data_IF_745958146733
#
_entry.id   IF_745958146733
#
_cell.length_a   1.000
_cell.length_b   1.000
_cell.length_c   1.000
_cell.angle_alpha   90.00
_cell.angle_beta   90.00
_cell.angle_gamma   90.00
#
_symmetry.space_group_name_H-M   'P 1'
#
loop_
_entity.id
_entity.type
_entity.pdbx_description
1 polymer ?
#
# COMPACT_ATOMS: atom_id res chain seq x y z
N UNK A 1 7.09 4.49 -0.16
CA UNK A 1 6.94 3.74 -1.29
C UNK A 1 6.26 4.01 -2.55
N UNK A 2 5.52 3.92 -3.54
CA UNK A 2 5.68 4.34 -4.74
C UNK A 2 4.95 2.55 -5.28
N UNK A 3 4.10 2.69 -4.82
CA UNK A 3 3.72 0.83 -5.22
C UNK A 3 2.63 0.87 -7.04
N UNK A 4 2.60 0.27 -8.14
CA UNK A 4 1.60 0.39 -8.41
C UNK A 4 0.83 -0.81 -8.66
N UNK A 5 -0.43 -0.86 -8.53
CA UNK A 5 -1.59 -1.67 -8.24
C UNK A 5 -2.09 -2.46 -9.77
N UNK A 6 -1.86 -3.38 -9.72
CA UNK A 6 -2.58 -3.84 -10.85
C UNK A 6 -1.83 -3.80 -12.63
N UNK A 7 -0.70 -3.16 -11.84
CA UNK A 7 0.17 -2.40 -13.83
C UNK A 7 0.10 -3.49 -14.71
N UNK A 8 -0.23 -2.93 -15.77
CA UNK A 8 -0.42 -3.23 -17.60
C UNK A 8 1.14 -4.00 -17.18
N UNK A 9 2.17 -3.61 -17.17
CA UNK A 9 3.62 -3.70 -17.77
C UNK A 9 3.83 -4.82 -16.52
N UNK A 10 4.96 -5.85 -16.85
CA UNK A 10 5.27 -6.89 -15.70
C UNK A 10 6.73 -6.27 -15.53
N UNK A 11 7.03 -4.95 -16.38
CA UNK A 11 8.38 -4.30 -15.29
C UNK A 11 8.40 -3.51 -14.51
N UNK A 12 6.95 -2.98 -14.33
CA UNK A 12 6.51 -1.93 -12.94
C UNK A 12 6.65 -2.74 -11.96
N UNK A 13 7.70 -2.26 -11.43
CA UNK A 13 8.00 -2.17 -9.99
C UNK A 13 7.56 -1.25 -8.62
N UNK A 14 7.77 -1.60 -7.50
CA UNK A 14 7.84 -0.76 -6.62
C UNK A 14 9.10 0.36 -6.57
N UNK A 15 8.83 1.59 -5.88
CA UNK A 15 9.79 2.24 -6.11
C UNK A 15 9.96 3.08 -4.55
N UNK A 16 11.11 2.93 -4.18
CA UNK A 16 11.58 3.49 -3.02
C UNK A 16 11.85 4.91 -3.24
N UNK A 17 11.29 5.89 -2.78
CA UNK A 17 11.93 7.48 -2.02
C UNK A 17 11.86 7.81 -1.29
N UNK A 18 13.06 9.24 -1.41
CA UNK A 18 12.49 9.79 -0.32
C UNK A 18 11.94 10.23 0.56
N UNK A 19 11.93 10.51 1.76
CA UNK A 19 10.84 11.66 2.66
C UNK A 19 10.48 12.15 1.89
N UNK A 20 11.93 13.39 1.34
CA UNK A 20 12.01 14.66 1.46
C UNK A 20 11.43 14.72 -0.48
N UNK A 21 11.20 13.99 -1.04
CA UNK A 21 10.84 13.70 -2.70
C UNK A 21 9.28 14.29 -1.99
N UNK A 22 9.58 15.31 -3.60
CA UNK A 22 7.82 15.86 -3.94
C UNK A 22 7.32 15.10 -5.07
N UNK A 23 6.21 14.29 -4.99
CA UNK A 23 5.67 13.37 -6.18
C UNK A 23 4.32 14.08 -6.39
N UNK A 24 4.29 14.20 -8.05
CA UNK A 24 2.77 14.88 -8.96
C UNK A 24 2.76 13.87 -9.64
N UNK A 25 1.50 13.87 -9.63
CA UNK A 25 0.79 12.68 -9.82
C UNK A 25 -0.04 13.49 -11.18
N UNK A 26 -0.46 13.01 -12.37
CA UNK A 26 -1.14 13.83 -13.65
C UNK A 26 -1.60 12.25 -13.73
N UNK A 27 -2.69 12.64 -13.77
CA UNK A 27 -4.00 11.54 -15.08
C UNK A 27 -3.76 11.78 -16.44
N UNK A 28 -3.18 10.70 -17.22
CA UNK A 28 -3.31 10.33 -18.74
C UNK A 28 -4.61 10.01 -19.40
N UNK A 29 -5.28 9.54 -18.49
CA UNK A 29 -6.96 8.94 -18.97
C UNK A 29 -7.60 10.55 -18.79
N UNK A 30 -8.81 10.70 -19.55
CA UNK A 30 -10.05 11.21 -19.63
C UNK A 30 -10.34 11.59 -17.82
N UNK A 31 -9.78 12.65 -16.98
CA UNK A 31 -9.94 12.83 -15.60
C UNK A 31 -11.15 12.32 -15.21
N UNK A 32 -12.23 12.41 -15.84
CA UNK A 32 -13.60 12.13 -14.73
C UNK A 32 -13.03 10.67 -14.70
N UNK A 33 -12.06 9.64 -15.14
CA UNK A 33 -12.83 8.08 -14.96
C UNK A 33 -11.26 7.93 -13.32
N UNK A 34 -11.06 9.03 -13.33
CA UNK A 34 -9.64 8.96 -11.83
C UNK A 34 -10.15 9.30 -10.67
N UNK A 35 -9.97 8.06 -9.72
CA UNK A 35 -10.77 8.24 -8.24
C UNK A 35 -9.26 8.76 -7.27
N UNK A 36 -9.28 9.80 -6.38
CA UNK A 36 -8.37 9.40 -5.37
C UNK A 36 -8.97 8.73 -4.25
N UNK A 37 -8.42 7.74 -3.64
CA UNK A 37 -8.86 7.26 -2.31
C UNK A 37 -7.69 7.56 -1.13
N UNK A 38 -8.06 8.46 -0.31
CA UNK A 38 -6.61 7.95 1.24
C UNK A 38 -7.36 7.22 2.22
N UNK A 39 -6.66 6.52 2.65
CA UNK A 39 -6.19 5.79 3.74
C UNK A 39 -8.32 4.90 4.23
N UNK A 40 -8.65 4.42 2.55
CA UNK A 40 -9.96 3.73 2.31
C UNK A 40 -11.07 4.06 2.72
N UNK A 41 -11.21 5.87 3.67
CA UNK A 41 -12.59 6.75 3.54
C UNK A 41 -12.37 7.68 2.53
N UNK A 42 -11.39 8.58 2.36
CA UNK A 42 -11.54 10.20 1.89
C UNK A 42 -11.57 9.31 0.36
N UNK A 43 -12.36 10.27 -0.67
CA UNK A 43 -12.67 10.01 -1.76
C UNK A 43 -13.26 10.93 -2.64
N UNK A 44 -12.45 11.32 -3.82
CA UNK A 44 -13.05 12.49 -4.53
C UNK A 44 -12.40 11.96 -6.03
N UNK A 45 -12.99 12.47 -7.28
CA UNK A 45 -12.97 12.06 -8.50
C UNK A 45 -12.01 13.72 -9.21
N UNK A 46 -10.64 13.63 -9.96
CA UNK A 46 -9.99 14.16 -10.27
C UNK A 46 -10.89 15.10 -11.77
N UNK A 47 -11.06 16.61 -11.82
CA UNK A 47 -11.47 16.88 -12.40
C UNK A 47 -10.31 17.05 -13.92
N UNK A 48 -10.47 17.79 -15.22
CA UNK A 48 -9.47 17.66 -15.93
C UNK A 48 -8.69 18.78 -15.58
N UNK A 49 -7.55 18.49 -15.77
CA UNK A 49 -6.07 19.36 -15.75
C UNK A 49 -6.06 19.44 -14.05
N UNK A 50 -6.52 18.37 -13.14
CA UNK A 50 -5.86 17.87 -11.93
C UNK A 50 -4.97 17.45 -11.76
N UNK A 51 -4.35 18.05 -11.22
CA UNK A 51 -3.00 16.75 -10.72
C UNK A 51 -2.87 16.77 -8.92
N UNK A 52 -2.24 15.67 -8.58
CA UNK A 52 -2.06 15.23 -7.07
C UNK A 52 -1.14 15.84 -6.41
N UNK A 53 -0.51 16.23 -5.71
CA UNK A 53 0.73 16.42 -5.14
C UNK A 53 0.73 15.81 -3.98
N UNK A 54 2.24 14.83 -3.63
CA UNK A 54 2.38 14.01 -2.33
C UNK A 54 3.53 14.45 -2.02
N UNK A 55 3.65 14.84 -0.60
CA UNK A 55 4.68 15.50 -0.07
C UNK A 55 4.56 14.69 1.50
N UNK A 56 5.65 14.77 2.27
CA UNK A 56 5.99 14.39 3.86
C UNK A 56 5.15 15.41 4.34
N UNK A 57 4.34 15.39 5.18
CA UNK A 57 3.73 16.16 6.41
C UNK A 57 5.06 16.93 7.28
N UNK A 58 4.63 18.44 7.12
CA UNK A 58 5.58 19.16 8.12
C UNK A 58 5.39 18.48 9.67
N UNK A 59 4.52 18.14 10.31
CA UNK A 59 3.97 17.29 11.64
C UNK A 59 4.01 15.75 11.45
N UNK A 60 5.28 15.05 12.52
CA UNK A 60 4.78 13.58 11.97
C UNK A 60 3.73 13.33 13.52
N UNK A 61 3.03 12.42 12.85
CA UNK A 61 2.26 11.45 13.50
C UNK A 61 2.94 11.05 14.75
N UNK A 62 2.52 11.00 15.72
CA UNK A 62 3.25 10.77 16.35
C UNK A 62 2.00 9.30 17.18
N UNK A 63 3.18 7.90 16.75
CA UNK A 63 2.16 6.70 17.24
C UNK A 63 3.14 6.21 19.28
N UNK A 64 1.54 6.23 19.98
CA UNK A 64 2.40 5.03 21.11
C UNK A 64 2.54 3.89 20.95
N UNK A 65 3.79 3.75 21.51
CA UNK A 65 4.05 1.79 21.47
C UNK A 65 4.49 1.42 22.78
N UNK A 66 3.67 0.25 22.59
CA UNK A 66 4.49 -0.92 24.06
C UNK A 66 5.31 -1.19 24.30
N UNK A 67 6.38 -0.95 25.20
CA UNK A 67 7.55 -1.36 24.92
C UNK A 67 7.70 -2.38 25.40
N UNK A 68 6.76 -3.12 25.54
CA UNK A 68 6.79 -4.83 25.76
C UNK A 68 6.30 -5.49 24.32
N UNK A 69 6.00 -4.68 23.10
CA UNK A 69 6.11 -5.46 21.90
C UNK A 69 6.69 -5.00 20.82
N UNK A 70 8.02 -5.51 20.27
CA UNK A 70 8.67 -5.03 19.17
C UNK A 70 8.10 -5.26 17.75
N UNK A 71 8.30 -4.17 16.93
CA UNK A 71 7.84 -4.27 15.83
C UNK A 71 8.01 -5.13 15.17
N UNK A 72 9.03 -6.28 14.96
CA UNK A 72 9.39 -7.16 14.51
C UNK A 72 8.35 -8.26 14.72
N UNK A 73 8.49 -8.57 16.06
CA UNK A 73 7.22 -9.23 17.32
C UNK A 73 5.85 -9.14 16.20
N UNK A 74 5.17 -7.82 15.68
CA UNK A 74 4.23 -7.41 15.20
C UNK A 74 3.91 -8.16 14.11
N UNK A 75 5.02 -7.48 13.26
CA UNK A 75 5.11 -7.86 11.80
C UNK A 75 4.66 -9.74 11.72
N UNK A 76 5.52 -10.33 12.20
CA UNK A 76 5.22 -11.31 12.55
C UNK A 76 4.22 -12.59 12.73
N UNK A 77 3.91 -11.91 13.87
CA UNK A 77 2.16 -12.04 14.04
C UNK A 77 0.97 -11.94 13.71
N UNK A 78 0.94 -10.82 13.03
CA UNK A 78 -0.04 -10.20 11.90
C UNK A 78 -0.16 -10.69 10.78
N UNK A 79 1.25 -10.43 10.17
CA UNK A 79 1.44 -10.28 8.99
C UNK A 79 2.12 -11.93 8.16
N UNK A 80 2.44 -12.72 9.23
CA UNK A 80 2.57 -14.07 9.35
C UNK A 80 4.20 -14.35 8.59
N UNK A 81 5.10 -13.22 9.12
CA UNK A 81 6.10 -12.82 7.78
C UNK A 81 7.39 -13.69 8.83
N UNK A 82 7.66 -14.95 8.19
CA UNK A 82 9.04 -15.18 9.01
C UNK A 82 9.07 -16.27 9.78
N UNK A 83 7.64 -16.44 10.03
CA UNK A 83 6.67 -17.72 10.56
C UNK A 83 7.18 -19.52 9.74
N UNK A 84 6.98 -20.24 10.58
CA UNK A 84 6.54 -21.47 9.69
C UNK A 84 5.55 -21.64 9.18
N UNK A 85 5.20 -22.06 7.98
CA UNK A 85 4.13 -22.26 7.36
C UNK A 85 2.96 -22.48 7.86
N UNK A 86 2.05 -21.62 8.57
CA UNK A 86 0.86 -21.58 8.88
C UNK A 86 0.50 -23.35 8.46
N UNK A 87 0.24 -24.28 9.19
CA UNK A 87 0.04 -25.48 8.79
C UNK A 87 -1.52 -25.05 8.79
N UNK A 88 -2.27 -24.37 7.72
CA UNK A 88 -3.32 -23.84 7.66
C UNK A 88 -4.17 -24.79 7.00
N UNK A 89 -5.08 -25.76 7.45
CA UNK A 89 -5.98 -26.96 6.87
C UNK A 89 -6.40 -26.61 5.53
N UNK A 90 -5.24 -26.53 4.23
CA UNK A 90 -6.10 -26.46 3.06
C UNK A 90 -7.37 -26.94 2.78
N UNK A 91 -8.41 -25.72 2.01
CA UNK A 91 -9.69 -26.12 1.98
C UNK A 91 -9.81 -27.42 1.42
N UNK A 92 -10.58 -28.65 1.52
CA UNK A 92 -11.68 -29.56 0.71
C UNK A 92 -11.07 -29.74 -0.94
N UNK A 93 -11.43 -28.79 -1.74
CA UNK A 93 -10.85 -28.85 -2.75
C UNK A 93 -9.54 -29.27 -3.16
N UNK A 94 -8.59 -28.14 -2.52
CA UNK A 94 -7.31 -28.30 -3.22
C UNK A 94 -6.70 -29.54 -2.33
N UNK A 95 -7.01 -29.98 -1.27
CA UNK A 95 -6.54 -31.66 -0.81
C UNK A 95 -6.67 -32.99 -1.82
N UNK A 96 -7.54 -32.87 -2.80
CA UNK A 96 -7.63 -33.57 -3.50
C UNK A 96 -7.02 -33.28 -4.94
N UNK A 97 -5.94 -32.44 -4.70
CA UNK A 97 -5.12 -32.27 -6.41
C UNK A 97 -3.59 -32.38 -5.98
N UNK A 98 -3.31 -32.37 -4.28
CA UNK A 98 -2.29 -32.59 -3.57
C UNK A 98 -2.11 -33.77 -3.43
#
# INVERSE_FOLDING_TARGET
>A
ILTPVCPFMLSSRPVLLSSETLVTVHPLAPASQVGVIIDGELRWRMGENDYLLVQQAARPLLIVSSPWKSYFKILRTKLHWGGDPVDLPLPDPVRRYC
#
